data_IF_537844443293
#
_entry.id   IF_537844443293
#
_cell.length_a   1.000
_cell.length_b   1.000
_cell.length_c   1.000
_cell.angle_alpha   90.00
_cell.angle_beta   90.00
_cell.angle_gamma   90.00
#
_symmetry.space_group_name_H-M   'P 1'
#
loop_
_entity.id
_entity.type
_entity.pdbx_description
1 polymer ?
#
# COMPACT_ATOMS: atom_id res chain seq x y z
N UNK A 1 -6.39 30.72 22.92
CA UNK A 1 -6.18 30.26 22.21
C UNK A 1 -5.26 29.74 20.94
N UNK A 2 -4.82 28.72 20.79
CA UNK A 2 -3.77 28.70 19.71
C UNK A 2 -3.06 27.21 19.51
N UNK A 3 -2.10 26.83 18.68
CA UNK A 3 -1.41 25.91 18.65
C UNK A 3 0.40 26.48 18.80
N UNK A 4 0.55 25.31 19.41
CA UNK A 4 2.27 25.11 20.00
C UNK A 4 3.23 24.67 19.07
N UNK A 5 4.04 25.02 18.19
CA UNK A 5 4.58 24.50 17.06
C UNK A 5 6.30 24.14 17.05
N UNK A 6 6.97 23.31 16.78
CA UNK A 6 8.48 23.28 17.04
C UNK A 6 8.75 24.01 15.54
N UNK A 7 9.84 24.73 15.59
CA UNK A 7 10.09 25.10 14.29
C UNK A 7 12.13 24.76 14.63
N UNK A 8 12.50 25.53 13.24
CA UNK A 8 14.08 25.89 13.24
C UNK A 8 14.37 27.08 14.77
N UNK A 9 13.69 27.94 14.81
CA UNK A 9 14.32 28.94 15.93
C UNK A 9 13.92 28.48 17.46
N UNK A 10 12.92 26.89 17.49
CA UNK A 10 12.81 26.66 18.47
C UNK A 10 10.95 26.46 18.95
N UNK A 11 10.13 26.35 19.60
CA UNK A 11 9.80 26.21 20.36
C UNK A 11 8.37 27.43 20.15
N UNK A 12 7.44 27.67 19.45
CA UNK A 12 6.64 29.39 18.97
C UNK A 12 5.00 28.68 19.07
N UNK A 13 4.19 29.84 20.01
CA UNK A 13 3.13 29.61 20.16
C UNK A 13 2.24 30.47 19.10
N UNK A 14 1.43 30.05 18.48
CA UNK A 14 0.42 31.16 17.35
C UNK A 14 -0.72 31.09 17.77
N UNK A 15 -1.38 32.20 18.60
CA UNK A 15 -2.07 32.61 18.44
C UNK A 15 -3.74 32.73 17.73
N UNK A 16 -4.85 31.88 17.98
CA UNK A 16 -5.80 32.11 16.65
C UNK A 16 -6.95 32.02 17.09
N UNK A 17 -8.05 32.90 16.42
CA UNK A 17 -9.45 32.70 16.98
C UNK A 17 -10.47 31.38 16.99
N UNK A 18 -9.71 30.90 15.13
CA UNK A 18 -10.63 29.30 15.30
C UNK A 18 -9.51 28.67 14.73
N UNK A 19 -9.22 27.40 14.99
CA UNK A 19 -7.61 26.46 14.83
C UNK A 19 -8.71 25.11 13.85
N UNK A 20 -8.55 24.66 12.76
CA UNK A 20 -8.70 23.79 11.91
C UNK A 20 -7.81 22.64 11.98
N UNK A 21 -8.11 21.48 12.82
CA UNK A 21 -7.45 20.77 12.45
C UNK A 21 -7.66 19.54 11.06
N UNK A 22 -6.62 19.41 10.47
CA UNK A 22 -6.24 18.75 9.20
C UNK A 22 -5.34 17.76 9.08
N UNK A 23 -4.57 17.31 10.44
CA UNK A 23 -3.62 16.19 10.68
C UNK A 23 -4.06 14.88 10.32
N UNK A 24 -5.22 14.34 9.99
CA UNK A 24 -5.75 13.17 9.63
C UNK A 24 -6.00 11.76 10.72
N UNK A 25 -5.27 12.67 11.69
CA UNK A 25 -5.74 11.65 12.95
C UNK A 25 -6.27 12.26 14.27
N UNK A 26 -6.49 13.70 13.51
CA UNK A 26 -7.44 14.77 15.38
C UNK A 26 -6.44 15.06 16.32
N UNK A 27 -4.84 15.34 15.64
CA UNK A 27 -4.17 15.31 16.97
C UNK A 27 -3.84 16.81 17.56
N UNK A 28 -4.63 18.04 17.01
CA UNK A 28 -4.91 18.71 17.33
C UNK A 28 -6.05 19.34 18.19
N UNK A 29 -7.14 18.41 17.63
CA UNK A 29 -8.70 18.32 18.37
C UNK A 29 -8.26 17.27 19.75
N UNK A 30 -7.81 16.51 19.49
CA UNK A 30 -7.40 15.44 20.40
C UNK A 30 -6.36 15.95 22.29
N UNK A 31 -5.92 16.69 21.56
CA UNK A 31 -4.76 17.67 22.48
C UNK A 31 -5.60 18.73 22.98
N UNK A 32 -6.67 19.09 22.34
CA UNK A 32 -7.78 20.26 22.90
C UNK A 32 -8.82 19.92 23.55
N UNK A 33 -8.66 18.57 23.78
CA UNK A 33 -9.74 17.86 24.95
C UNK A 33 -11.42 17.77 23.72
N UNK A 34 -11.11 17.35 22.66
CA UNK A 34 -11.98 16.94 22.03
C UNK A 34 -12.25 15.30 21.83
N UNK A 35 -13.90 14.52 21.89
CA UNK A 35 -13.48 13.30 22.63
C UNK A 35 -13.06 12.35 21.15
N UNK A 36 -12.53 11.35 21.34
CA UNK A 36 -12.09 11.00 20.75
C UNK A 36 -11.79 9.35 20.52
N UNK A 37 -12.67 8.50 19.53
CA UNK A 37 -12.29 6.93 19.57
C UNK A 37 -11.22 6.87 19.30
N UNK A 38 -10.23 5.84 19.60
CA UNK A 38 -8.78 5.40 19.31
C UNK A 38 -8.73 4.20 18.60
N UNK A 39 -8.55 3.73 17.28
CA UNK A 39 -8.97 2.56 16.08
C UNK A 39 -7.26 1.92 16.52
N UNK A 40 -7.37 1.05 17.37
CA UNK A 40 -5.66 -0.10 17.50
C UNK A 40 -6.09 -0.91 16.85
N UNK A 41 -4.47 -0.98 16.39
CA UNK A 41 -3.75 -1.89 15.01
C UNK A 41 -4.64 -1.98 14.18
N UNK A 42 -4.56 -0.45 13.52
CA UNK A 42 -4.60 -0.26 12.04
C UNK A 42 -3.92 -0.79 10.75
N UNK A 43 -4.15 -1.56 9.79
CA UNK A 43 -3.43 -2.14 9.16
C UNK A 43 -2.61 -0.94 8.34
N UNK A 44 -1.82 -0.89 8.25
CA UNK A 44 -0.35 0.14 7.69
C UNK A 44 0.06 -0.56 6.22
N UNK A 45 0.62 0.09 5.32
CA UNK A 45 1.05 -0.03 4.33
C UNK A 45 2.50 0.64 3.77
N UNK A 46 3.76 0.20 3.14
CA UNK A 46 4.44 0.42 2.44
C UNK A 46 4.60 0.06 1.33
N UNK A 47 4.18 1.20 0.61
CA UNK A 47 4.30 0.97 -0.87
C UNK A 47 5.83 0.71 -1.97
N UNK A 48 6.14 0.30 -2.66
CA UNK A 48 7.24 0.28 -3.83
C UNK A 48 7.08 -0.51 -4.79
N UNK A 49 8.11 0.63 -5.74
CA UNK A 49 8.64 0.27 -6.96
C UNK A 49 9.31 -0.96 -7.70
N UNK A 50 8.93 -1.50 -8.73
CA UNK A 50 9.91 -2.71 -9.24
C UNK A 50 10.07 -1.79 -10.57
N UNK A 51 10.95 -1.73 -11.00
CA UNK A 51 11.72 -1.84 -12.31
C UNK A 51 12.05 -2.77 -12.91
N UNK A 52 12.35 -2.52 -14.40
CA UNK A 52 12.73 -3.65 -15.40
C UNK A 52 11.76 -4.69 -15.42
N UNK A 53 10.22 -4.31 -15.52
CA UNK A 53 9.50 -4.99 -15.53
C UNK A 53 8.69 -4.99 -16.94
N UNK A 54 8.89 -6.64 -17.65
CA UNK A 54 7.98 -6.77 -18.95
C UNK A 54 6.24 -6.17 -19.01
N UNK A 55 6.24 -5.40 -18.78
CA UNK A 55 4.79 -4.73 -18.07
C UNK A 55 3.82 -5.22 -19.90
N UNK A 56 3.98 -5.56 -20.88
CA UNK A 56 3.88 -6.63 -21.95
C UNK A 56 3.13 -7.76 -22.19
N UNK A 57 4.33 -8.49 -21.18
CA UNK A 57 4.02 -9.59 -20.84
C UNK A 57 3.41 -10.17 -19.73
N UNK A 58 3.36 -9.05 -18.51
CA UNK A 58 2.01 -9.24 -17.31
C UNK A 58 1.24 -8.98 -18.05
N UNK A 59 1.11 -8.15 -18.90
CA UNK A 59 -0.87 -7.61 -19.04
C UNK A 59 -1.28 -9.19 -20.63
N UNK A 60 -0.23 -9.89 -21.24
CA UNK A 60 -0.63 -10.66 -22.00
C UNK A 60 -0.94 -12.07 -21.39
N UNK A 61 -0.20 -12.23 -19.88
CA UNK A 61 -0.95 -13.39 -18.88
C UNK A 61 -2.20 -13.21 -18.47
N UNK A 62 -2.91 -12.36 -18.61
CA UNK A 62 -4.11 -12.20 -18.36
C UNK A 62 -5.14 -12.02 -19.50
N UNK A 63 -4.70 -12.01 -20.22
CA UNK A 63 -5.45 -12.30 -22.09
C UNK A 63 -5.59 -13.61 -22.06
N UNK A 64 -4.42 -14.34 -21.82
CA UNK A 64 -4.38 -15.74 -21.96
C UNK A 64 -5.35 -16.40 -20.23
N UNK A 65 -5.34 -15.71 -19.56
CA UNK A 65 -5.86 -16.55 -18.23
C UNK A 65 -6.15 -15.49 -17.67
N UNK A 66 -7.85 -15.19 -18.06
CA UNK A 66 -9.00 -14.22 -17.67
C UNK A 66 -9.26 -14.23 -16.54
N UNK A 67 -9.67 -15.48 -16.12
CA UNK A 67 -9.53 -16.12 -14.76
C UNK A 67 -8.98 -15.84 -13.36
N UNK A 68 -7.97 -15.52 -13.56
CA UNK A 68 -6.63 -15.01 -13.02
C UNK A 68 -7.07 -13.69 -12.86
N UNK A 69 -7.56 -12.77 -13.42
CA UNK A 69 -7.78 -11.30 -12.88
C UNK A 69 -8.91 -10.86 -12.07
N UNK A 70 -8.56 -10.59 -10.98
CA UNK A 70 -9.46 -10.49 -9.80
C UNK A 70 -10.81 -9.58 -9.90
N UNK A 71 -11.67 -10.53 -9.33
CA UNK A 71 -13.04 -9.11 -9.04
C UNK A 71 -12.59 -8.38 -8.09
N UNK A 72 -13.07 -7.25 -8.03
CA UNK A 72 -12.50 -6.07 -6.99
C UNK A 72 -13.91 -6.63 -5.98
N UNK A 73 -14.28 -6.38 -4.54
CA UNK A 73 -15.35 -6.10 -4.06
C UNK A 73 -16.03 -4.85 -4.03
N UNK A 74 -15.97 -3.86 -4.18
CA UNK A 74 -15.87 -2.80 -4.13
C UNK A 74 -16.23 -1.57 -5.15
N UNK A 75 -15.70 -2.12 -6.46
CA UNK A 75 -15.21 -1.33 -7.45
C UNK A 75 -15.61 -2.03 -8.78
N UNK A 76 -16.58 -1.86 -9.65
CA UNK A 76 -17.20 -2.62 -10.93
C UNK A 76 -15.41 -2.46 -11.93
N UNK A 77 -14.51 -2.86 -11.73
CA UNK A 77 -13.21 -2.74 -12.28
C UNK A 77 -12.84 -4.16 -13.33
N UNK A 78 -13.08 -4.28 -14.08
CA UNK A 78 -13.47 -5.55 -15.48
C UNK A 78 -11.81 -5.66 -15.50
N UNK A 79 -11.48 -6.67 -16.47
CA UNK A 79 -9.88 -7.00 -17.18
C UNK A 79 -10.35 -6.00 -18.64
N UNK A 80 -11.33 -6.44 -18.94
CA UNK A 80 -11.65 -5.47 -20.52
C UNK A 80 -11.68 -4.03 -20.24
N UNK A 81 -12.23 -3.72 -19.40
CA UNK A 81 -11.66 -2.00 -18.94
C UNK A 81 -10.09 -1.85 -18.38
N UNK A 82 -9.85 -2.43 -17.76
CA UNK A 82 -7.74 -2.39 -17.55
C UNK A 82 -7.12 -2.42 -18.93
N UNK A 83 -7.38 -3.68 -19.89
CA UNK A 83 -7.07 -3.99 -20.96
C UNK A 83 -7.33 -2.81 -22.04
N UNK A 84 -8.47 -2.49 -22.01
CA UNK A 84 -8.83 -0.75 -22.71
C UNK A 84 -7.54 0.46 -22.38
N UNK A 85 -8.09 0.47 -21.03
CA UNK A 85 -7.18 1.56 -20.34
C UNK A 85 -5.65 1.35 -20.74
N UNK A 86 -5.27 -0.12 -20.80
CA UNK A 86 -3.49 -0.58 -21.50
C UNK A 86 -3.60 -0.13 -22.77
N UNK A 87 -4.58 -0.16 -23.35
CA UNK A 87 -4.45 0.14 -24.75
C UNK A 87 -4.25 1.36 -25.20
N UNK A 88 -5.06 2.50 -24.74
CA UNK A 88 -5.44 3.70 -24.47
C UNK A 88 -3.88 4.57 -24.26
N UNK A 89 -3.64 4.00 -23.17
CA UNK A 89 -2.37 4.82 -22.37
C UNK A 89 -1.73 4.51 -21.96
N UNK A 90 -1.19 2.65 -22.22
CA UNK A 90 -0.14 1.96 -21.50
C UNK A 90 -0.33 1.78 -19.82
N UNK A 91 -1.15 2.00 -19.56
CA UNK A 91 -1.67 2.11 -17.50
C UNK A 91 -2.36 0.99 -17.27
N UNK A 92 -1.53 0.05 -16.95
CA UNK A 92 -2.80 -0.96 -16.56
C UNK A 92 -2.56 -1.28 -14.92
N UNK A 93 -4.13 -1.35 -14.48
CA UNK A 93 -4.53 -1.07 -13.49
C UNK A 93 -4.39 -2.82 -12.86
N UNK A 94 -3.91 -2.93 -11.63
CA UNK A 94 -4.75 -4.28 -11.15
C UNK A 94 -4.82 -4.15 -9.87
N UNK A 95 -6.45 -4.48 -9.85
CA UNK A 95 -7.24 -4.47 -8.65
C UNK A 95 -6.65 -4.51 -7.32
N UNK A 96 -6.65 -3.91 -6.43
CA UNK A 96 -6.92 -4.17 -4.63
C UNK A 96 -7.73 -5.66 -4.13
N UNK A 97 -6.93 -6.06 -3.19
CA UNK A 97 -7.52 -7.11 -2.70
C UNK A 97 -8.00 -8.30 -3.40
N UNK A 98 -7.81 -8.70 -4.99
CA UNK A 98 -7.84 -9.77 -4.94
C UNK A 98 -6.72 -10.90 -5.53
N UNK A 99 -5.15 -10.21 -5.62
CA UNK A 99 -4.71 -10.71 -5.90
C UNK A 99 -3.66 -12.18 -5.19
N UNK A 100 -4.25 -12.66 -4.47
CA UNK A 100 -4.02 -13.81 -3.10
C UNK A 100 -4.93 -14.98 -4.05
N UNK A 101 -5.73 -14.66 -5.05
CA UNK A 101 -6.74 -15.53 -5.60
C UNK A 101 -6.32 -16.12 -7.08
N UNK A 102 -5.02 -15.38 -7.01
CA UNK A 102 -4.02 -16.05 -8.18
C UNK A 102 -3.24 -17.03 -7.98
N UNK A 103 -3.15 -18.06 -8.48
CA UNK A 103 -2.70 -19.60 -8.85
C UNK A 103 -1.37 -19.46 -8.17
N UNK A 104 -0.43 -18.33 -8.96
CA UNK A 104 0.78 -17.57 -8.29
C UNK A 104 1.64 -17.49 -7.31
N UNK A 105 0.48 -16.99 -6.49
CA UNK A 105 0.48 -16.32 -4.87
C UNK A 105 0.40 -17.41 -3.87
N UNK A 106 -0.79 -18.08 -4.27
CA UNK A 106 -1.03 -19.40 -3.75
C UNK A 106 0.04 -20.39 -4.05
N UNK A 107 0.55 -20.29 -4.58
CA UNK A 107 1.89 -21.37 -4.78
C UNK A 107 2.93 -21.24 -4.22
N UNK A 108 2.85 -19.83 -4.76
CA UNK A 108 4.31 -19.18 -3.57
C UNK A 108 4.36 -18.98 -2.09
N UNK A 109 2.89 -19.54 -1.42
CA UNK A 109 2.68 -19.27 -0.18
C UNK A 109 2.88 -21.58 -0.05
N UNK A 110 1.89 -21.76 -0.21
CA UNK A 110 2.36 -23.19 -0.55
C UNK A 110 4.12 -23.70 -0.86
N UNK A 111 5.15 -23.33 -1.48
CA UNK A 111 6.36 -23.40 -1.51
C UNK A 111 6.94 -22.56 -0.07
N UNK A 112 6.20 -21.77 0.82
CA UNK A 112 6.67 -21.14 1.86
C UNK A 112 7.55 -19.89 1.40
N UNK A 113 7.35 -19.11 0.24
CA UNK A 113 8.14 -18.34 -0.60
C UNK A 113 7.84 -17.01 0.19
N UNK A 114 5.95 -16.98 0.25
CA UNK A 114 5.75 -15.92 0.39
C UNK A 114 5.50 -15.37 2.09
N UNK A 115 5.45 -14.89 3.03
CA UNK A 115 5.05 -15.13 4.28
C UNK A 115 3.80 -14.88 4.69
N UNK A 116 2.86 -15.50 5.76
CA UNK A 116 1.70 -15.91 5.91
C UNK A 116 1.21 -13.83 6.44
N UNK A 117 1.67 -13.18 6.67
CA UNK A 117 1.51 -11.86 6.89
C UNK A 117 1.23 -11.53 5.92
N UNK A 118 1.55 -11.82 4.54
CA UNK A 118 1.02 -10.94 3.06
C UNK A 118 -0.51 -11.64 3.10
N UNK A 119 -1.13 -10.94 2.73
CA UNK A 119 -2.89 -11.34 2.26
C UNK A 119 -3.69 -12.16 3.20
N UNK A 120 -3.52 -11.71 4.54
CA UNK A 120 -3.94 -12.64 6.06
C UNK A 120 -4.45 -11.28 6.77
N UNK A 121 -5.72 -11.82 7.29
CA UNK A 121 -5.66 -10.75 8.62
C UNK A 121 -6.25 -9.42 8.17
N UNK A 122 -7.07 -9.34 6.80
CA UNK A 122 -7.51 -8.03 6.52
C UNK A 122 -6.02 -7.29 6.11
N UNK A 123 -5.11 -7.49 5.73
CA UNK A 123 -3.86 -7.13 5.62
C UNK A 123 -4.48 -7.05 3.99
N UNK A 124 -4.07 -5.70 3.23
CA UNK A 124 -4.14 -6.09 1.52
C UNK A 124 -2.96 -7.30 1.20
N UNK A 125 -3.70 -8.01 0.13
CA UNK A 125 -2.78 -8.49 -0.67
C UNK A 125 -1.73 -7.78 -1.44
N UNK A 126 -0.22 -8.69 -1.83
CA UNK A 126 0.80 -7.60 -2.19
C UNK A 126 0.59 -7.37 -3.59
N UNK A 127 -0.41 -7.49 -4.16
CA UNK A 127 -0.88 -7.25 -5.47
C UNK A 127 -1.61 -6.27 -6.35
N UNK A 128 -1.82 -5.02 -5.11
CA UNK A 128 -2.35 -3.51 -5.75
C UNK A 128 -1.34 -3.31 -6.71
N UNK A 129 -1.59 -3.31 -8.22
CA UNK A 129 -0.49 -2.63 -8.90
C UNK A 129 -0.43 -1.83 -9.93
N UNK A 130 0.14 -1.17 -10.22
CA UNK A 130 0.07 0.37 -10.97
C UNK A 130 1.09 0.20 -12.44
N UNK A 131 1.05 -1.12 -13.31
CA UNK A 131 2.13 -1.11 -13.87
C UNK A 131 2.12 0.01 -15.21
N UNK A 132 3.26 0.50 -15.73
CA UNK A 132 3.52 1.36 -16.78
C UNK A 132 4.25 0.84 -17.92
N UNK A 133 3.97 0.81 -19.04
CA UNK A 133 4.65 0.23 -20.22
C UNK A 133 6.21 1.14 -20.35
N UNK A 134 5.54 2.58 -20.22
CA UNK A 134 6.58 3.62 -21.15
C UNK A 134 8.15 3.62 -20.06
N UNK A 135 7.86 3.07 -18.76
CA UNK A 135 8.67 3.16 -17.89
C UNK A 135 9.35 1.68 -17.64
N UNK A 136 8.66 1.10 -17.89
CA UNK A 136 8.97 -0.52 -17.08
C UNK A 136 8.96 -0.63 -15.86
N UNK A 137 8.30 0.60 -15.12
CA UNK A 137 8.10 0.43 -13.77
C UNK A 137 6.88 -0.32 -13.30
N UNK A 138 5.95 -0.60 -12.33
CA UNK A 138 5.24 -1.38 -11.35
C UNK A 138 5.27 -0.69 -9.87
N UNK A 139 4.27 -0.25 -9.98
CA UNK A 139 4.06 0.85 -8.22
C UNK A 139 3.06 -0.96 -7.86
N UNK A 140 3.72 -1.06 -6.19
CA UNK A 140 2.89 -2.24 -5.55
C UNK A 140 2.89 -1.43 -4.33
N UNK A 141 1.45 -1.79 -4.17
CA UNK A 141 0.42 -1.45 -3.02
C UNK A 141 0.37 -2.34 -1.86
N UNK A 142 1.07 -2.32 -0.76
CA UNK A 142 1.08 -3.46 -0.20
C UNK A 142 0.91 -3.64 1.58
N UNK A 143 -0.10 -4.38 2.22
CA UNK A 143 -0.05 -3.77 3.24
C UNK A 143 0.15 -4.87 4.49
N UNK A 144 0.89 -4.82 5.36
CA UNK A 144 2.15 -6.07 5.85
C UNK A 144 1.64 -5.95 7.52
N UNK A 145 1.52 -4.84 8.37
CA UNK A 145 1.78 -4.97 9.58
C UNK A 145 0.69 -4.15 10.09
N UNK A 146 0.17 -4.79 11.20
CA UNK A 146 -0.80 -4.25 12.38
C UNK A 146 0.12 -3.84 13.39
N UNK A 147 -0.35 -2.42 13.97
CA UNK A 147 0.02 -2.25 14.88
C UNK A 147 -0.63 -0.35 15.34
N UNK A 148 -0.33 0.04 16.29
CA UNK A 148 -1.25 1.02 17.41
C UNK A 148 -0.40 2.57 16.57
N UNK A 149 -0.94 2.55 15.69
CA UNK A 149 -0.37 4.13 14.65
C UNK A 149 -0.17 5.39 15.60
N UNK A 150 -0.86 5.10 16.97
CA UNK A 150 0.08 6.44 17.79
C UNK A 150 1.12 5.76 18.94
N UNK A 151 1.98 4.67 18.37
CA UNK A 151 3.17 4.37 19.09
C UNK A 151 4.36 4.50 18.12
N UNK A 152 4.91 5.13 18.22
CA UNK A 152 6.27 6.00 17.40
C UNK A 152 7.15 4.77 17.59
N UNK A 153 7.23 3.78 18.55
CA UNK A 153 8.06 2.34 18.22
C UNK A 153 7.87 1.63 17.39
N UNK A 154 6.78 1.28 17.49
CA UNK A 154 5.40 0.53 16.08
C UNK A 154 5.57 1.22 14.77
N UNK A 155 5.31 2.32 14.50
CA UNK A 155 5.93 3.23 12.75
C UNK A 155 7.29 2.64 12.97
N UNK A 156 8.24 2.71 13.87
CA UNK A 156 9.52 2.74 13.25
C UNK A 156 10.04 1.42 12.66
N UNK A 157 9.48 0.35 13.74
CA UNK A 157 9.44 -1.22 13.42
C UNK A 157 8.82 -1.37 11.93
N UNK A 158 7.69 -0.93 11.86
CA UNK A 158 6.98 -1.23 10.68
C UNK A 158 7.68 -0.93 9.35
N UNK A 159 8.29 0.09 9.28
CA UNK A 159 8.75 0.93 8.36
C UNK A 159 9.95 -0.39 7.73
N UNK A 160 10.86 -0.82 9.23
CA UNK A 160 11.94 -1.75 9.18
C UNK A 160 11.09 -3.00 8.22
N UNK A 161 10.36 -3.23 8.82
CA UNK A 161 9.40 -4.64 8.60
C UNK A 161 8.71 -4.33 7.04
N UNK A 162 8.15 -3.51 6.88
CA UNK A 162 8.12 -2.86 5.37
C UNK A 162 8.75 -3.35 4.22
N UNK A 163 9.97 -2.59 4.64
CA UNK A 163 11.05 -2.77 3.50
C UNK A 163 11.46 -3.77 3.52
N UNK A 164 11.82 -4.70 4.25
CA UNK A 164 12.37 -6.18 4.32
C UNK A 164 11.19 -6.86 3.73
N UNK A 165 10.22 -6.92 3.71
CA UNK A 165 9.17 -7.61 3.34
C UNK A 165 8.65 -6.82 1.81
N UNK A 166 8.97 -5.58 1.12
CA UNK A 166 9.18 -5.26 -0.22
C UNK A 166 9.97 -5.96 -0.94
N UNK A 167 11.35 -6.13 -0.31
CA UNK A 167 12.49 -7.23 -0.89
C UNK A 167 11.83 -8.66 -0.75
N UNK A 168 11.13 -9.54 -0.05
CA UNK A 168 10.53 -11.21 -0.19
C UNK A 168 9.74 -11.24 -0.82
N UNK A 169 8.56 -10.09 -1.16
CA UNK A 169 7.71 -9.82 -1.98
C UNK A 169 8.13 -9.53 -3.72
N UNK A 170 9.12 -9.08 -3.47
CA UNK A 170 9.61 -8.77 -4.95
C UNK A 170 10.45 -9.74 -5.89
N UNK A 171 11.01 -10.71 -4.54
CA UNK A 171 11.57 -11.95 -5.38
C UNK A 171 10.62 -13.06 -5.20
N UNK A 172 9.15 -13.23 -5.02
CA UNK A 172 7.78 -13.92 -5.00
C UNK A 172 7.89 -13.60 -6.64
N UNK A 173 7.23 -11.68 -6.76
CA UNK A 173 6.80 -11.53 -8.16
C UNK A 173 8.11 -11.73 -9.29
N UNK A 174 9.22 -12.26 -9.24
CA UNK A 174 10.46 -12.69 -9.92
C UNK A 174 10.21 -14.05 -10.22
N UNK A 175 9.80 -14.63 -9.75
CA UNK A 175 9.72 -16.22 -9.56
C UNK A 175 8.55 -16.63 -10.05
N UNK A 176 7.35 -16.16 -9.65
CA UNK A 176 6.26 -16.68 -9.89
C UNK A 176 5.21 -15.41 -10.68
N UNK A 177 5.97 -14.08 -11.10
CA UNK A 177 4.41 -13.14 -12.30
C UNK A 177 5.72 -13.39 -13.47
N UNK A 178 4.15 -13.68 -14.52
CA UNK A 178 5.21 -13.68 -15.88
C UNK A 178 5.10 -12.00 -16.14
N UNK A 179 6.52 -11.45 -16.82
CA UNK A 179 6.76 -9.86 -16.78
C UNK A 179 7.85 -9.50 -15.92
N UNK A 180 8.24 -10.35 -14.82
CA UNK A 180 8.66 -9.97 -13.62
C UNK A 180 10.32 -10.29 -13.76
N UNK A 181 10.41 -11.84 -14.09
CA UNK A 181 11.96 -12.42 -13.87
C UNK A 181 13.63 -11.45 -13.54
N UNK A 182 13.17 -9.98 -14.13
CA UNK A 182 14.09 -9.67 -14.51
C UNK A 182 13.55 -8.21 -13.86
N UNK A 183 13.23 -8.55 -13.31
CA UNK A 183 12.49 -7.30 -12.03
C UNK A 183 13.63 -6.54 -10.85
N UNK A 184 13.87 -5.91 -10.68
CA UNK A 184 14.39 -5.30 -9.08
C UNK A 184 13.67 -4.47 -8.16
N UNK A 185 13.97 -4.49 -7.25
CA UNK A 185 13.32 -3.10 -6.27
C UNK A 185 14.05 -1.65 -6.44
N UNK A 186 13.41 -0.95 -7.61
CA UNK A 186 13.67 0.53 -7.77
C UNK A 186 13.55 1.39 -6.55
N UNK A 187 12.63 1.48 -5.61
CA UNK A 187 12.75 2.09 -4.31
C UNK A 187 11.42 1.99 -3.81
N UNK A 188 11.19 1.68 -1.62
CA UNK A 188 10.57 2.31 -1.35
C UNK A 188 10.18 3.50 -0.86
N UNK A 189 8.89 3.36 -0.38
CA UNK A 189 8.20 4.34 -0.22
C UNK A 189 9.27 5.14 0.81
N UNK A 190 9.04 6.62 1.14
CA UNK A 190 9.68 7.12 2.22
C UNK A 190 9.11 7.34 3.37
N UNK A 191 7.98 7.33 3.32
CA UNK A 191 7.05 7.26 4.52
C UNK A 191 5.90 6.22 4.68
N UNK A 192 5.46 5.66 5.54
CA UNK A 192 4.51 4.49 5.96
C UNK A 192 3.26 5.13 5.63
N UNK A 193 1.90 4.03 4.91
CA UNK A 193 0.93 4.82 5.00
C UNK A 193 0.38 4.44 6.51
N UNK A 194 0.11 5.00 7.28
CA UNK A 194 -0.29 4.93 8.58
C UNK A 194 -1.96 5.19 8.63
N UNK A 195 -3.18 4.21 8.70
CA UNK A 195 -4.57 4.42 8.64
C UNK A 195 -4.80 5.29 9.78
N UNK A 196 -5.56 5.90 9.46
CA UNK A 196 -6.39 6.88 10.99
C UNK A 196 -6.04 5.90 12.02
N UNK A 197 -5.86 6.69 13.56
CA UNK A 197 -5.22 5.94 14.45
C UNK A 197 -6.48 6.52 15.49
N UNK A 198 -6.82 7.95 15.14
CA UNK A 198 -8.09 8.45 15.95
C UNK A 198 -8.95 8.70 15.29
N UNK A 199 -10.68 8.62 15.41
CA UNK A 199 -11.55 9.50 15.00
C UNK A 199 -12.47 10.40 16.14
N UNK A 200 -12.65 11.88 15.62
CA UNK A 200 -13.70 12.30 16.34
C UNK A 200 -14.80 11.82 16.43
N UNK A 201 -15.26 12.08 17.56
CA UNK A 201 -17.11 11.43 18.16
C UNK A 201 -17.50 12.54 17.56
N UNK A 202 -18.67 12.33 16.46
CA UNK A 202 -19.61 13.55 15.79
C UNK A 202 -21.12 12.82 16.11
#
# INVERSE_FOLDING_TARGET
QGVVVETKRGREAIGAKIVVDATGDADIAARAGAPVHIRPNGSHSLCFRLGNVDVDAFVAYFRDHPDQFPEYMDVDWTLDEALAQYADCGTFLFPHGGGMQMEAFQQARANGDLPEAVGTQGTTDACQMHALRQTSMVHVITGFTRFDGLDPDGISRSIHDGRRMAFIVAEVYRKYIAGFQNAFVAGTAANLGVRASRHLDG
#
